data_IF_528260194830
#
_entry.id   IF_528260194830
#
_cell.length_a   1.000
_cell.length_b   1.000
_cell.length_c   1.000
_cell.angle_alpha   90.00
_cell.angle_beta   90.00
_cell.angle_gamma   90.00
#
_symmetry.space_group_name_H-M   'P 1'
#
loop_
_entity.id
_entity.type
_entity.pdbx_description
1 polymer ?
#
# COMPACT_ATOMS: atom_id res chain seq x y z
N UNK A 1 34.88 -20.32 -65.10
CA UNK A 1 35.47 -19.23 -62.93
C UNK A 1 33.91 -18.47 -63.15
N UNK A 2 32.44 -18.88 -63.93
CA UNK A 2 31.47 -17.61 -63.99
C UNK A 2 30.11 -18.47 -63.12
N UNK A 3 30.47 -19.49 -62.80
CA UNK A 3 29.03 -20.53 -62.38
C UNK A 3 29.41 -21.08 -60.95
N UNK A 4 30.06 -20.62 -60.22
CA UNK A 4 30.14 -21.26 -58.72
C UNK A 4 29.51 -19.68 -57.91
N UNK A 5 29.54 -18.34 -58.38
CA UNK A 5 29.44 -17.49 -57.71
C UNK A 5 27.63 -17.37 -57.59
N UNK A 6 26.79 -17.71 -58.39
CA UNK A 6 25.37 -17.91 -58.01
C UNK A 6 24.81 -19.10 -56.78
N UNK A 7 25.45 -19.68 -56.71
CA UNK A 7 25.17 -20.45 -55.58
C UNK A 7 25.25 -20.11 -53.67
N UNK A 8 25.58 -19.50 -53.71
CA UNK A 8 26.07 -18.71 -52.34
C UNK A 8 25.38 -18.27 -51.91
N UNK A 9 24.47 -16.95 -52.73
CA UNK A 9 23.84 -15.93 -52.46
C UNK A 9 22.49 -16.31 -52.12
N UNK A 10 21.97 -17.61 -52.52
CA UNK A 10 20.47 -17.94 -51.63
C UNK A 10 20.68 -18.66 -50.10
N UNK A 11 21.60 -18.65 -49.78
CA UNK A 11 21.76 -19.85 -48.35
C UNK A 11 21.91 -18.87 -47.17
N UNK A 12 21.73 -17.42 -47.38
CA UNK A 12 21.96 -16.87 -46.32
C UNK A 12 20.86 -16.10 -46.09
N UNK A 13 19.40 -15.82 -47.36
CA UNK A 13 18.06 -15.45 -47.13
C UNK A 13 17.37 -15.98 -46.30
N UNK A 14 17.29 -17.51 -46.01
CA UNK A 14 16.31 -18.32 -45.16
C UNK A 14 16.93 -18.69 -43.55
N UNK A 15 17.96 -18.37 -43.47
CA UNK A 15 18.28 -18.08 -41.86
C UNK A 15 17.75 -16.64 -40.66
N UNK A 16 16.86 -15.76 -41.30
CA UNK A 16 16.33 -14.87 -41.06
C UNK A 16 14.72 -15.14 -40.79
N UNK A 17 14.56 -16.13 -40.69
CA UNK A 17 13.01 -16.66 -40.05
C UNK A 17 12.98 -16.54 -38.49
N UNK A 18 12.44 -15.28 -38.23
CA UNK A 18 12.42 -14.69 -36.72
C UNK A 18 11.92 -16.02 -36.28
N UNK A 19 12.27 -16.25 -34.55
CA UNK A 19 11.66 -16.50 -33.24
C UNK A 19 11.02 -15.76 -33.36
N UNK A 20 9.24 -16.29 -33.70
CA UNK A 20 8.42 -15.34 -33.25
C UNK A 20 8.55 -15.72 -32.17
N UNK A 21 8.65 -14.79 -31.05
CA UNK A 21 8.44 -14.44 -29.42
C UNK A 21 7.15 -14.80 -29.77
N UNK A 22 6.89 -16.20 -28.82
CA UNK A 22 5.65 -16.55 -28.82
C UNK A 22 5.28 -15.66 -27.76
N UNK A 23 4.56 -14.49 -27.85
CA UNK A 23 3.98 -14.04 -26.59
C UNK A 23 3.07 -14.65 -26.25
N UNK A 24 3.15 -15.50 -24.86
CA UNK A 24 2.63 -16.23 -23.83
C UNK A 24 1.46 -15.53 -23.76
N UNK A 25 0.47 -16.15 -23.97
CA UNK A 25 -1.07 -15.16 -23.85
C UNK A 25 -1.12 -14.63 -21.88
N UNK A 26 -1.04 -13.44 -21.72
CA UNK A 26 -1.03 -13.07 -20.69
C UNK A 26 -2.52 -12.88 -20.50
N UNK A 27 -2.96 -13.34 -19.45
CA UNK A 27 -2.17 -14.37 -18.54
C UNK A 27 -2.33 -15.81 -18.08
N UNK A 28 -1.39 -16.65 -18.09
CA UNK A 28 -1.23 -17.64 -18.32
C UNK A 28 -1.16 -18.51 -17.04
N UNK A 29 -1.33 -17.64 -16.51
CA UNK A 29 -0.66 -18.58 -14.49
C UNK A 29 -1.35 -16.87 -14.08
N UNK A 30 -1.87 -17.84 -12.38
CA UNK A 30 -2.15 -17.01 -11.13
C UNK A 30 -1.59 -15.78 -11.33
N UNK A 31 -2.69 -14.54 -11.64
CA UNK A 31 -1.49 -13.69 -10.46
C UNK A 31 -1.93 -13.17 -8.86
N UNK A 32 -0.44 -12.37 -8.52
CA UNK A 32 -0.53 -12.55 -7.13
C UNK A 32 -0.51 -11.24 -6.86
N UNK A 33 -1.51 -10.89 -5.73
CA UNK A 33 -1.38 -9.56 -5.46
C UNK A 33 -0.28 -9.18 -3.87
N UNK A 34 0.66 -8.53 -3.85
CA UNK A 34 0.78 -8.44 -2.33
C UNK A 34 0.63 -7.39 -1.87
N UNK A 35 -0.26 -7.63 -0.85
CA UNK A 35 -1.21 -6.23 -0.01
C UNK A 35 -0.09 -5.99 1.35
N UNK A 36 0.01 -5.31 1.34
CA UNK A 36 2.08 -4.53 2.19
C UNK A 36 1.29 -4.63 3.90
N UNK A 37 0.14 -4.62 3.79
CA UNK A 37 -0.32 -4.15 5.52
C UNK A 37 -1.35 -5.75 5.73
N UNK A 38 -1.24 -5.60 7.26
CA UNK A 38 -2.05 -6.77 7.61
C UNK A 38 -3.62 -7.44 7.44
N UNK A 39 -3.53 -8.61 7.07
CA UNK A 39 -5.26 -9.47 6.97
C UNK A 39 -6.22 -8.56 7.96
N UNK A 40 -7.27 -7.93 7.15
CA UNK A 40 -8.36 -8.10 7.65
C UNK A 40 -8.62 -6.19 7.73
N UNK A 41 -7.29 -5.85 7.87
CA UNK A 41 -7.26 -4.13 7.59
C UNK A 41 -8.24 -3.48 6.12
N UNK A 42 -8.55 -2.15 6.26
CA UNK A 42 -9.07 -1.45 4.74
C UNK A 42 -8.60 -1.80 3.43
N UNK A 43 -7.18 -1.75 3.07
CA UNK A 43 -6.16 -1.97 2.07
C UNK A 43 -6.23 -3.72 1.90
N UNK A 44 -6.55 -4.32 3.11
CA UNK A 44 -7.11 -6.17 2.22
C UNK A 44 -8.36 -6.14 1.97
N UNK A 45 -9.03 -5.48 2.45
CA UNK A 45 -10.52 -5.68 1.96
C UNK A 45 -10.61 -5.10 0.57
N UNK A 46 -10.10 -3.70 0.16
CA UNK A 46 -10.27 -3.32 -0.98
C UNK A 46 -9.41 -4.41 -2.19
N UNK A 47 -8.19 -4.74 -1.95
CA UNK A 47 -7.48 -5.63 -2.36
C UNK A 47 -7.98 -7.21 -2.85
N UNK A 48 -9.13 -7.51 -2.27
CA UNK A 48 -10.44 -9.12 -2.22
C UNK A 48 -11.14 -8.54 -3.15
N UNK A 49 -11.47 -7.21 -2.86
CA UNK A 49 -12.61 -6.87 -3.87
C UNK A 49 -11.82 -6.75 -5.12
N UNK A 50 -11.29 -6.24 -5.75
CA UNK A 50 -10.26 -6.46 -7.01
C UNK A 50 -10.35 -7.70 -7.20
N UNK A 51 -9.44 -8.50 -6.31
CA UNK A 51 -9.61 -9.99 -6.75
C UNK A 51 -10.60 -11.00 -7.30
N UNK A 52 -11.44 -10.56 -6.61
CA UNK A 52 -12.70 -11.52 -6.67
C UNK A 52 -13.50 -10.46 -8.01
N UNK A 53 -13.08 -9.68 -8.78
CA UNK A 53 -13.75 -8.72 -9.71
C UNK A 53 -12.55 -8.46 -10.81
N UNK A 54 -11.53 -8.48 -11.19
CA UNK A 54 -10.77 -8.16 -11.68
C UNK A 54 -10.75 -9.62 -12.83
N UNK A 55 -10.31 -10.92 -12.59
CA UNK A 55 -10.54 -12.16 -13.62
C UNK A 55 -11.57 -12.37 -14.53
N UNK A 56 -12.73 -11.31 -14.33
CA UNK A 56 -14.04 -10.96 -15.25
C UNK A 56 -13.62 -10.32 -16.37
N UNK A 57 -12.76 -9.36 -16.40
CA UNK A 57 -12.30 -8.59 -17.34
C UNK A 57 -10.61 -9.10 -17.96
N UNK A 58 -9.99 -10.23 -17.86
CA UNK A 58 -9.18 -11.16 -18.49
C UNK A 58 -9.01 -12.34 -19.11
N UNK A 59 -8.63 -11.81 -20.06
CA UNK A 59 -8.69 -13.16 -20.85
C UNK A 59 -8.22 -14.20 -19.81
N UNK A 60 -9.10 -15.84 -20.23
CA UNK A 60 -8.95 -16.83 -19.47
C UNK A 60 -9.74 -16.64 -18.14
N UNK A 61 -10.08 -15.69 -17.52
CA UNK A 61 -10.66 -15.64 -16.22
C UNK A 61 -9.51 -16.22 -15.23
N UNK A 62 -8.26 -15.89 -15.24
CA UNK A 62 -7.12 -16.13 -14.41
C UNK A 62 -7.35 -15.96 -12.98
N UNK A 63 -6.66 -16.77 -11.66
CA UNK A 63 -6.87 -16.72 -9.98
C UNK A 63 -5.89 -15.82 -10.21
N UNK A 64 -6.38 -14.71 -8.88
CA UNK A 64 -5.80 -13.78 -8.32
C UNK A 64 -6.23 -13.80 -7.29
N UNK A 65 -4.87 -14.12 -6.65
CA UNK A 65 -4.14 -14.64 -5.48
C UNK A 65 -3.81 -13.39 -4.48
N UNK A 66 -3.94 -13.20 -3.19
CA UNK A 66 -3.54 -12.27 -2.08
C UNK A 66 -2.67 -12.95 -1.37
N UNK A 67 -1.60 -12.11 -1.16
CA UNK A 67 -0.68 -12.62 -0.07
C UNK A 67 -0.46 -11.61 0.86
N UNK A 68 -0.49 -11.31 2.10
CA UNK A 68 -0.35 -10.56 3.00
C UNK A 68 1.23 -10.19 3.55
N UNK A 69 1.87 -9.20 3.35
CA UNK A 69 3.35 -9.22 3.75
C UNK A 69 3.63 -7.74 4.20
N UNK A 70 2.63 -7.77 5.49
CA UNK A 70 3.24 -6.35 6.44
C UNK A 70 4.59 -6.25 6.82
N UNK A 71 4.62 -5.07 7.80
CA UNK A 71 5.71 -4.66 8.28
C UNK A 71 6.93 -3.50 7.87
N UNK A 72 7.19 -2.57 8.82
CA UNK A 72 8.61 -1.68 8.06
C UNK A 72 7.46 -0.47 7.11
N UNK A 73 6.06 -0.13 7.88
CA UNK A 73 4.96 0.58 7.40
C UNK A 73 5.29 0.35 5.70
N UNK A 74 5.18 -0.70 5.64
CA UNK A 74 4.65 -1.50 4.05
C UNK A 74 5.76 -1.70 3.10
N UNK A 75 7.22 -1.50 3.45
CA UNK A 75 8.48 -1.57 3.02
C UNK A 75 8.52 -3.06 2.79
N UNK A 76 8.20 -4.11 3.67
CA UNK A 76 8.87 -5.67 3.77
C UNK A 76 7.52 -6.16 2.22
N UNK A 77 6.63 -5.63 2.25
CA UNK A 77 5.91 -6.07 1.14
C UNK A 77 6.55 -5.74 -0.26
N UNK A 78 6.67 -4.40 -0.61
CA UNK A 78 6.94 -3.84 -1.58
C UNK A 78 8.64 -4.09 -1.76
N UNK A 79 10.02 -4.46 -0.96
CA UNK A 79 11.05 -5.17 -1.31
C UNK A 79 10.62 -6.36 -2.31
N UNK A 80 9.80 -7.19 -1.52
CA UNK A 80 9.11 -8.52 -2.23
C UNK A 80 8.53 -7.92 -3.87
N UNK A 81 8.09 -6.89 -4.21
CA UNK A 81 7.44 -6.82 -5.08
C UNK A 81 8.82 -6.29 -6.35
N UNK A 82 9.59 -5.63 -5.67
CA UNK A 82 10.85 -4.62 -6.64
C UNK A 82 11.53 -5.53 -7.31
N UNK A 83 11.55 -6.90 -6.56
CA UNK A 83 12.50 -7.91 -6.62
C UNK A 83 12.19 -8.97 -7.42
N UNK A 84 10.65 -8.83 -7.70
CA UNK A 84 10.30 -10.15 -8.46
C UNK A 84 9.53 -9.47 -10.03
N UNK A 85 10.05 -10.23 -10.98
CA UNK A 85 9.90 -10.74 -12.55
C UNK A 85 9.07 -9.33 -13.10
N UNK A 86 9.36 -8.20 -13.55
CA UNK A 86 8.50 -7.56 -14.53
C UNK A 86 7.43 -7.95 -15.18
N UNK A 87 7.19 -9.14 -14.82
CA UNK A 87 6.35 -9.90 -15.95
C UNK A 87 4.51 -9.65 -16.07
N UNK A 88 4.06 -8.52 -14.85
CA UNK A 88 2.38 -8.45 -15.15
C UNK A 88 2.00 -9.56 -13.45
N UNK A 89 2.91 -11.00 -13.41
CA UNK A 89 2.25 -11.57 -12.28
C UNK A 89 2.42 -11.16 -10.87
N UNK A 90 3.32 -10.37 -10.49
CA UNK A 90 3.65 -10.15 -9.19
C UNK A 90 3.25 -8.57 -8.86
N UNK A 91 1.93 -7.74 -8.66
CA UNK A 91 1.51 -6.60 -8.17
C UNK A 91 1.54 -6.25 -6.70
N UNK A 92 1.89 -5.19 -5.79
CA UNK A 92 1.96 -4.13 -5.54
C UNK A 92 0.67 -4.00 -4.92
N UNK A 93 -0.19 -4.21 -3.95
CA UNK A 93 -1.35 -3.21 -3.60
C UNK A 93 -1.08 -2.67 -2.07
N UNK A 94 -1.10 -1.41 -1.87
CA UNK A 94 -0.70 -0.44 -1.35
C UNK A 94 -0.86 0.77 -1.34
N UNK A 95 -0.73 1.71 -0.07
CA UNK A 95 -0.90 3.11 -0.37
C UNK A 95 0.49 3.98 -0.52
N UNK A 96 -0.04 5.06 -0.89
CA UNK A 96 1.19 6.12 -1.62
C UNK A 96 2.42 6.04 -0.36
N UNK A 97 2.46 6.37 0.23
CA UNK A 97 2.94 6.52 1.32
C UNK A 97 4.34 5.59 1.41
N UNK A 98 4.60 3.84 1.65
CA UNK A 98 5.59 3.15 1.59
C UNK A 98 6.29 3.40 0.30
N UNK A 99 5.72 4.09 -0.96
CA UNK A 99 6.48 3.91 -2.40
C UNK A 99 7.37 5.73 -1.83
N UNK A 100 6.20 6.76 -1.48
CA UNK A 100 6.58 8.06 -1.33
C UNK A 100 7.42 8.81 -0.62
N UNK A 101 7.46 7.82 0.50
CA UNK A 101 7.70 8.57 2.06
C UNK A 101 9.20 7.49 2.27
N UNK A 102 9.06 6.26 2.59
CA UNK A 102 9.81 5.44 3.37
C UNK A 102 11.13 5.41 2.37
N UNK A 103 11.10 5.59 1.30
CA UNK A 103 12.88 6.25 0.49
C UNK A 103 13.72 6.97 1.46
N UNK A 104 13.20 8.66 1.31
CA UNK A 104 13.36 9.31 2.08
C UNK A 104 13.50 9.45 3.47
N UNK A 105 12.78 8.48 4.21
CA UNK A 105 12.39 8.39 5.75
C UNK A 105 13.55 7.22 6.46
N UNK A 106 13.47 6.11 5.62
CA UNK A 106 14.82 4.89 5.88
C UNK A 106 15.55 4.70 5.00
N UNK A 107 16.12 3.52 5.14
CA UNK A 107 17.44 2.55 3.67
C UNK A 107 16.16 1.52 3.58
N UNK A 108 15.58 1.50 2.37
CA UNK A 108 14.76 0.85 1.45
C UNK A 108 15.52 0.06 0.25
N UNK A 109 15.46 -1.18 -0.10
CA UNK A 109 16.33 -1.12 -1.00
C UNK A 109 15.84 -1.21 -2.90
N UNK A 110 14.44 -0.49 -2.94
CA UNK A 110 14.07 0.25 -3.92
C UNK A 110 13.76 1.60 -3.61
N UNK A 111 12.97 2.70 -5.06
CA UNK A 111 13.03 3.79 -5.35
C UNK A 111 11.35 3.90 -5.68
N UNK A 112 10.93 4.78 -5.98
CA UNK A 112 9.49 5.37 -6.45
C UNK A 112 9.59 4.76 -8.10
N UNK A 113 10.24 5.12 -8.97
CA UNK A 113 10.90 4.54 -10.03
C UNK A 113 11.21 2.73 -10.03
N UNK A 114 11.40 2.09 -9.29
CA UNK A 114 10.76 0.78 -8.84
C UNK A 114 9.85 0.33 -9.38
N UNK A 115 8.62 0.54 -9.65
CA UNK A 115 7.71 0.47 -9.75
C UNK A 115 7.22 0.76 -10.70
N UNK A 116 6.73 0.26 -11.42
CA UNK A 116 5.27 1.22 -12.55
C UNK A 116 3.63 1.17 -12.08
N UNK A 117 3.30 2.32 -11.96
CA UNK A 117 1.90 2.13 -11.66
C UNK A 117 1.03 1.72 -12.78
N UNK A 118 0.05 0.73 -11.99
CA UNK A 118 -1.36 0.29 -12.69
C UNK A 118 -2.50 1.17 -12.81
N UNK A 119 -2.93 1.41 -11.66
CA UNK A 119 -3.85 2.29 -11.19
C UNK A 119 -4.26 2.97 -10.03
N UNK A 120 -4.81 3.93 -9.53
CA UNK A 120 -5.05 3.95 -8.34
C UNK A 120 -6.66 3.72 -8.71
N UNK A 121 -7.15 3.16 -7.43
CA UNK A 121 -7.94 2.11 -6.67
C UNK A 121 -9.21 2.98 -5.80
N UNK A 122 -8.35 3.54 -5.55
CA UNK A 122 -9.05 4.36 -4.42
C UNK A 122 -8.56 5.92 -3.22
N UNK A 123 -8.90 6.48 -2.69
CA UNK A 123 -8.41 7.81 -2.27
C UNK A 123 -9.23 8.15 -0.92
N UNK A 124 -8.55 7.79 0.19
CA UNK A 124 -9.01 7.95 1.42
C UNK A 124 -8.67 8.95 2.17
N UNK A 125 -9.70 10.23 2.70
CA UNK A 125 -8.72 11.16 4.15
C UNK A 125 -8.48 10.12 5.36
N UNK A 126 -7.68 10.93 5.75
CA UNK A 126 -7.49 10.50 7.15
C UNK A 126 -8.41 11.24 7.90
N UNK A 127 -8.67 10.56 9.29
CA UNK A 127 -9.63 11.20 10.12
C UNK A 127 -8.35 11.26 11.53
N UNK A 128 -8.76 12.24 12.38
CA UNK A 128 -8.00 11.83 13.34
C UNK A 128 -9.60 11.66 14.63
N UNK A 129 -9.74 10.55 15.24
CA UNK A 129 -10.22 9.91 16.30
C UNK A 129 -9.75 10.03 17.76
N UNK A 130 -11.12 10.34 18.56
CA UNK A 130 -10.88 9.63 19.74
C UNK A 130 -11.70 8.92 20.50
N UNK A 131 -11.50 8.31 21.99
CA UNK A 131 -12.43 7.47 22.35
C UNK A 131 -13.84 8.17 23.11
N UNK A 132 -14.92 7.48 22.53
CA UNK A 132 -16.07 8.04 22.38
C UNK A 132 -16.78 8.91 23.94
N UNK A 133 -16.31 8.32 24.95
CA UNK A 133 -16.06 8.92 26.10
C UNK A 133 -14.93 10.17 26.54
N UNK A 134 -13.96 10.93 25.59
CA UNK A 134 -13.59 11.49 25.72
C UNK A 134 -14.02 12.87 25.78
N UNK A 135 -13.60 13.94 27.00
CA UNK A 135 -13.99 15.09 26.46
C UNK A 135 -14.18 16.31 25.94
N UNK A 136 -13.09 15.40 24.65
CA UNK A 136 -12.68 16.01 23.80
C UNK A 136 -13.68 16.11 22.33
N UNK A 137 -14.44 17.28 22.20
CA UNK A 137 -15.68 16.99 21.32
C UNK A 137 -15.70 18.05 19.71
N UNK A 138 -14.55 18.44 19.83
CA UNK A 138 -14.42 19.44 18.57
C UNK A 138 -12.71 19.68 18.51
N UNK A 139 -12.47 20.52 17.04
CA UNK A 139 -10.89 20.55 17.25
C UNK A 139 -10.67 21.87 18.05
N UNK A 140 -11.36 22.77 17.92
CA UNK A 140 -11.20 24.01 18.78
C UNK A 140 -10.73 23.13 20.62
N UNK A 141 -11.55 22.56 21.20
CA UNK A 141 -10.79 21.47 22.40
C UNK A 141 -9.70 20.94 22.11
N UNK A 142 -9.92 20.12 21.21
CA UNK A 142 -8.79 19.35 20.90
C UNK A 142 -7.24 20.59 20.65
N UNK A 143 -7.13 21.12 19.84
CA UNK A 143 -5.69 21.83 19.90
C UNK A 143 -6.00 22.64 21.14
N UNK A 144 -6.83 23.24 21.88
CA UNK A 144 -7.01 24.30 23.45
C UNK A 144 -6.01 22.53 24.39
N UNK A 145 -6.21 21.62 24.20
CA UNK A 145 -6.50 20.70 25.35
C UNK A 145 -4.89 19.98 25.00
N UNK A 146 -4.11 20.08 23.87
CA UNK A 146 -3.28 19.68 22.90
C UNK A 146 -2.12 20.62 23.88
N UNK A 147 -2.17 22.07 23.18
CA UNK A 147 -1.43 23.30 24.16
C UNK A 147 -1.78 23.33 25.41
N UNK A 148 -2.35 22.91 25.91
CA UNK A 148 -2.47 22.72 27.80
C UNK A 148 -1.78 21.33 27.99
N UNK A 149 -1.59 20.28 27.75
CA UNK A 149 -0.94 19.53 27.94
C UNK A 149 0.02 18.67 27.51
N UNK A 150 1.61 19.61 26.73
CA UNK A 150 2.31 19.38 25.81
C UNK A 150 3.10 18.17 26.06
N UNK A 151 3.10 17.06 25.08
CA UNK A 151 3.21 15.34 25.13
C UNK A 151 2.56 14.67 25.45
N UNK A 152 1.24 14.72 26.10
CA UNK A 152 0.72 13.79 27.22
C UNK A 152 -0.57 12.96 26.38
N UNK A 153 -1.01 13.69 24.91
CA UNK A 153 -2.07 13.15 24.31
C UNK A 153 -1.05 11.81 23.31
N UNK A 154 -1.59 10.56 23.70
CA UNK A 154 -0.74 9.47 23.44
C UNK A 154 -1.89 8.89 22.17
N UNK A 155 -1.19 8.58 21.33
CA UNK A 155 -2.03 8.24 19.89
C UNK A 155 -1.28 7.57 19.13
N UNK A 156 -1.80 6.84 18.06
CA UNK A 156 -1.02 5.76 17.02
C UNK A 156 -1.89 6.15 15.59
N UNK A 157 -1.05 6.00 14.96
CA UNK A 157 -1.63 5.96 13.38
C UNK A 157 -1.59 4.87 12.52
N UNK A 158 -2.81 4.37 11.56
CA UNK A 158 -2.61 3.53 10.64
C UNK A 158 -1.06 2.96 10.48
N UNK A 159 -0.57 1.86 9.84
CA UNK A 159 0.45 1.61 9.28
C UNK A 159 1.95 1.75 9.85
N UNK A 160 1.80 1.81 11.30
CA UNK A 160 2.90 1.72 12.23
C UNK A 160 4.06 3.71 12.03
N UNK A 161 4.86 3.50 12.07
CA UNK A 161 6.02 4.36 12.35
C UNK A 161 6.38 4.95 10.82
N UNK A 162 6.46 5.93 10.62
CA UNK A 162 6.89 6.79 8.70
C UNK A 162 5.67 6.45 8.24
N UNK A 163 4.93 5.79 8.37
CA UNK A 163 3.01 5.88 7.65
C UNK A 163 2.94 7.11 7.38
N UNK A 164 2.27 7.53 6.01
CA UNK A 164 1.21 8.66 5.89
C UNK A 164 0.66 9.06 6.82
N UNK A 165 -0.17 8.39 7.69
CA UNK A 165 -1.22 8.76 8.81
C UNK A 165 -0.30 8.95 9.92
N UNK A 166 0.97 8.74 9.91
CA UNK A 166 2.06 9.36 11.39
C UNK A 166 2.27 10.31 10.60
N UNK A 167 3.12 10.86 9.87
CA UNK A 167 3.55 11.50 9.40
C UNK A 167 2.59 13.28 9.17
N UNK A 168 1.47 12.60 8.89
CA UNK A 168 0.23 14.02 8.66
C UNK A 168 0.18 14.14 10.02
N UNK A 169 0.13 13.22 11.01
CA UNK A 169 0.02 13.99 12.53
C UNK A 169 0.88 14.87 12.79
N UNK A 170 2.37 14.59 12.36
CA UNK A 170 3.14 15.29 12.85
C UNK A 170 3.02 16.44 12.35
N UNK A 171 2.83 16.71 11.34
CA UNK A 171 2.66 17.70 10.71
C UNK A 171 1.60 18.91 11.34
N UNK A 172 0.14 17.53 11.77
CA UNK A 172 -0.43 18.60 12.58
C UNK A 172 -0.23 19.06 13.44
N UNK A 173 0.48 18.59 14.33
CA UNK A 173 0.92 19.17 15.65
C UNK A 173 1.84 20.19 15.75
N UNK A 174 2.87 20.15 14.68
CA UNK A 174 3.84 20.84 14.58
C UNK A 174 3.12 22.26 14.08
N UNK A 175 1.88 21.62 12.74
CA UNK A 175 1.36 23.20 12.60
C UNK A 175 0.33 24.21 13.38
N UNK A 176 -0.40 23.26 14.66
CA UNK A 176 -0.36 23.92 15.51
C UNK A 176 0.52 24.06 17.18
N UNK A 177 1.19 23.79 17.00
CA UNK A 177 2.35 24.41 18.19
C UNK A 177 2.50 23.24 19.20
N UNK A 178 2.03 22.35 18.71
CA UNK A 178 2.01 21.50 19.74
C UNK A 178 2.67 20.10 19.81
N UNK A 179 2.55 19.31 21.18
CA UNK A 179 3.02 18.18 20.79
C UNK A 179 2.22 16.96 21.24
N UNK A 180 3.05 16.04 20.60
CA UNK A 180 1.54 14.77 20.75
C UNK A 180 2.74 13.43 20.71
N UNK A 181 2.18 12.41 21.65
CA UNK A 181 3.29 11.08 22.00
C UNK A 181 2.60 9.94 20.96
N UNK A 182 3.81 9.66 20.15
CA UNK A 182 3.22 8.65 19.02
C UNK A 182 3.48 7.11 19.68
N UNK A 183 2.39 6.47 19.91
CA UNK A 183 2.28 4.95 20.56
C UNK A 183 2.47 4.21 18.82
N UNK A 184 3.11 3.14 18.58
CA UNK A 184 3.44 2.21 17.17
C UNK A 184 2.55 0.68 17.50
N UNK A 185 1.77 0.34 16.33
CA UNK A 185 1.14 -0.55 16.23
C UNK A 185 1.26 -0.88 14.62
N UNK A 186 1.32 -2.12 14.76
CA UNK A 186 1.43 -2.60 13.68
C UNK A 186 0.02 -3.07 12.54
N UNK A 187 -0.85 -3.07 13.24
CA UNK A 187 -2.63 -3.28 12.24
C UNK A 187 -3.66 -2.36 13.18
N UNK A 188 -4.68 -1.99 12.10
CA UNK A 188 -5.58 -1.03 12.68
C UNK A 188 -6.22 -2.12 13.57
N UNK A 189 -6.22 -3.12 13.93
CA UNK A 189 -7.09 -3.81 14.83
C UNK A 189 -6.37 -3.90 16.14
N UNK A 190 -5.29 -4.03 16.32
CA UNK A 190 -4.53 -3.78 17.53
C UNK A 190 -4.81 -2.23 17.85
N UNK A 191 -4.72 -1.02 17.26
CA UNK A 191 -4.86 0.22 17.31
C UNK A 191 -6.15 0.45 17.60
N UNK A 192 -7.23 -0.23 17.12
CA UNK A 192 -8.69 -0.02 17.70
C UNK A 192 -8.99 -0.22 18.69
N UNK A 193 -8.42 -2.01 18.51
CA UNK A 193 -8.31 -2.56 20.67
C UNK A 193 -7.69 -1.39 21.47
N UNK A 194 -6.61 -0.71 21.07
CA UNK A 194 -5.87 0.00 22.38
C UNK A 194 -6.79 1.29 22.57
N UNK A 195 -6.89 1.90 21.45
CA UNK A 195 -8.28 3.10 21.66
C UNK A 195 -9.62 2.90 22.21
N UNK A 196 -10.32 1.40 22.27
CA UNK A 196 -11.08 1.08 23.08
C UNK A 196 -11.33 0.67 24.55
N UNK A 197 -10.28 -0.16 24.70
CA UNK A 197 -9.35 0.35 25.65
C UNK A 197 -8.65 1.71 26.49
N UNK A 198 -8.89 2.68 25.89
CA UNK A 198 -8.21 3.56 26.67
C UNK A 198 -6.77 3.72 26.78
N UNK A 199 -6.28 2.96 26.27
CA UNK A 199 -4.21 2.77 26.55
C UNK A 199 -3.67 3.72 25.44
N UNK A 200 -4.49 4.60 24.58
CA UNK A 200 -4.15 5.98 23.89
C UNK A 200 -5.14 6.50 23.85
N UNK A 201 -5.05 7.92 23.83
CA UNK A 201 -5.89 8.65 23.56
C UNK A 201 -7.07 9.31 22.13
N UNK A 202 -5.70 8.59 21.31
CA UNK A 202 -6.69 9.29 19.95
C UNK A 202 -5.45 8.14 18.87
N UNK A 203 -5.82 8.63 17.75
CA UNK A 203 -5.83 8.13 16.47
C UNK A 203 -5.51 8.66 15.40
N UNK A 204 -4.94 8.45 14.30
CA UNK A 204 -5.04 8.72 13.15
C UNK A 204 -5.34 7.59 11.90
N UNK A 205 -6.53 7.50 11.57
CA UNK A 205 -6.61 6.59 10.62
C UNK A 205 -7.37 6.87 9.58
N UNK A 206 -7.41 5.77 8.61
CA UNK A 206 -8.54 5.84 7.69
C UNK A 206 -10.18 5.82 8.14
N UNK A 207 -10.93 6.06 7.69
CA UNK A 207 -12.29 6.18 7.96
C UNK A 207 -12.50 4.96 7.74
N UNK A 208 -13.29 3.96 9.59
CA UNK A 208 -13.63 2.48 8.76
C UNK A 208 -14.90 2.60 8.95
N UNK A 209 -14.55 1.97 7.18
CA UNK A 209 -15.98 1.68 6.23
C UNK A 209 -16.67 0.34 7.11
N UNK A 210 -16.82 0.56 8.59
CA UNK A 210 -17.33 -0.52 9.26
C UNK A 210 -18.67 -0.07 9.69
N UNK A 211 -19.96 -0.24 8.13
CA UNK A 211 -21.11 -0.46 8.51
C UNK A 211 -21.15 -1.48 9.45
N UNK A 212 -21.36 -1.29 10.76
CA UNK A 212 -21.84 -2.45 11.59
C UNK A 212 -22.42 -1.53 12.46
N UNK A 213 -23.67 -1.39 13.04
CA UNK A 213 -24.41 -0.91 14.07
C UNK A 213 -23.97 0.51 15.08
N UNK A 214 -24.52 1.42 15.17
CA UNK A 214 -24.85 2.75 15.75
C UNK A 214 -23.46 3.82 15.63
N UNK A 215 -23.70 4.76 14.41
CA UNK A 215 -23.23 5.69 13.91
C UNK A 215 -24.20 6.51 13.97
N UNK A 216 -24.79 7.07 15.68
CA UNK A 216 -25.59 8.22 16.01
C UNK A 216 -24.98 9.72 16.31
#
# INVERSE_FOLDING_TARGET
MKTIFKLAAGAVSAAILGTAAIADDFPSRPIEIVVTYKAGGLTDAYARMIAKHMPKHLPGNPEVVIVNKPGGAGTIGLTSVSTAEPDGYTLAFTTSSPIAIQPHYGKTPFTAESFVPVAKAFEIASSLNVHKDSDIKTYDEFVAWLKANPGEFTYSATGGTGSGTHIVSEQFASAVGAEMRFIPFEGTAQLNAALSGKQIMGSMQLPNLHRGGDAR
#
